data_IF_721579241131
#
_entry.id   IF_721579241131
#
_cell.length_a   1.000
_cell.length_b   1.000
_cell.length_c   1.000
_cell.angle_alpha   90.00
_cell.angle_beta   90.00
_cell.angle_gamma   90.00
#
_symmetry.space_group_name_H-M   'P 1'
#
loop_
_entity.id
_entity.type
_entity.pdbx_description
1 polymer ?
#
# COMPACT_ATOMS: atom_id res chain seq x y z
N UNK A 1 0.82 -14.30 -6.40
CA UNK A 1 1.74 -13.86 -7.51
C UNK A 1 1.82 -12.68 -7.79
N UNK A 2 2.80 -11.41 -7.61
CA UNK A 2 2.56 -10.76 -7.75
C UNK A 2 3.77 -9.62 -8.71
N UNK A 3 4.16 -8.83 -9.24
CA UNK A 3 5.50 -8.25 -9.32
C UNK A 3 5.89 -7.35 -8.24
N UNK A 4 6.98 -7.90 -8.08
CA UNK A 4 8.20 -7.16 -7.45
C UNK A 4 8.23 -5.94 -7.62
N UNK A 5 8.41 -4.88 -6.39
CA UNK A 5 8.39 -3.46 -6.66
C UNK A 5 9.51 -3.13 -7.60
N UNK A 6 11.00 -3.56 -7.77
CA UNK A 6 11.75 -3.29 -8.96
C UNK A 6 10.87 -3.50 -10.30
N UNK A 7 10.05 -4.24 -10.50
CA UNK A 7 9.11 -5.03 -11.42
C UNK A 7 8.47 -3.90 -11.88
N UNK A 8 7.68 -3.16 -11.18
CA UNK A 8 6.93 -1.78 -10.81
C UNK A 8 7.46 -0.84 -11.10
N UNK A 9 8.53 -0.66 -10.36
CA UNK A 9 9.38 0.79 -11.12
C UNK A 9 9.78 1.27 -12.13
N UNK A 10 10.06 -0.14 -12.82
CA UNK A 10 10.67 -0.29 -14.24
C UNK A 10 9.72 0.04 -14.67
N UNK A 11 8.42 -0.97 -14.74
CA UNK A 11 7.16 -0.36 -15.86
C UNK A 11 6.56 0.85 -15.91
N UNK A 12 6.85 1.70 -14.39
CA UNK A 12 6.47 3.20 -13.85
C UNK A 12 6.63 3.68 -14.37
N UNK A 13 8.10 3.84 -14.83
CA UNK A 13 9.46 4.77 -15.12
C UNK A 13 9.71 5.55 -13.97
N UNK A 14 9.84 5.32 -12.45
CA UNK A 14 9.85 5.97 -11.36
C UNK A 14 10.79 5.22 -9.89
N UNK A 15 11.28 5.68 -9.24
CA UNK A 15 11.82 5.35 -8.43
C UNK A 15 11.53 4.05 -7.41
N UNK A 16 11.98 3.35 -7.11
CA UNK A 16 11.63 2.40 -6.32
C UNK A 16 11.25 2.64 -5.12
N UNK A 17 11.53 3.82 -4.05
CA UNK A 17 11.10 4.28 -3.41
C UNK A 17 9.50 4.96 -3.33
N UNK A 18 9.11 5.48 -4.71
CA UNK A 18 7.76 6.05 -4.56
C UNK A 18 6.98 5.13 -5.39
N UNK A 19 7.52 3.62 -5.82
CA UNK A 19 6.23 2.81 -5.85
C UNK A 19 6.14 2.55 -4.13
N UNK A 20 7.09 2.33 -3.67
CA UNK A 20 6.88 1.84 -1.76
C UNK A 20 5.86 2.91 -1.23
N UNK A 21 6.36 4.26 -1.53
CA UNK A 21 5.60 5.64 -0.69
C UNK A 21 3.85 5.35 -1.48
N UNK A 22 3.80 4.83 -2.50
CA UNK A 22 2.32 5.08 -3.23
C UNK A 22 1.62 3.92 -2.65
N UNK A 23 2.30 2.65 -3.04
CA UNK A 23 1.88 0.84 -2.24
C UNK A 23 1.54 1.49 -0.85
N UNK A 24 2.02 2.02 0.48
CA UNK A 24 2.25 2.20 1.52
C UNK A 24 0.63 3.13 1.55
N UNK A 25 0.40 4.56 1.01
CA UNK A 25 -0.75 4.98 0.72
C UNK A 25 -2.07 4.52 0.44
N UNK A 26 -1.65 3.61 -0.47
CA UNK A 26 -3.05 3.28 -1.05
C UNK A 26 -3.42 2.41 -0.08
N UNK A 27 -2.70 1.74 0.53
CA UNK A 27 -3.10 0.60 1.96
C UNK A 27 -3.87 1.20 3.35
N UNK A 28 -3.29 2.74 3.42
CA UNK A 28 -3.64 3.11 4.76
C UNK A 28 -4.54 4.19 3.94
N UNK A 29 -5.29 4.30 2.87
CA UNK A 29 -6.22 5.15 2.66
C UNK A 29 -7.59 3.91 2.18
N UNK A 30 -7.09 2.60 1.99
CA UNK A 30 -8.05 1.75 1.95
C UNK A 30 -8.03 1.05 3.72
N UNK A 31 -7.37 1.08 4.16
CA UNK A 31 -7.80 0.35 5.80
C UNK A 31 -8.48 2.16 6.52
N UNK A 32 -8.31 3.04 6.36
CA UNK A 32 -9.46 4.09 6.94
C UNK A 32 -10.49 3.85 6.25
N UNK A 33 -10.67 3.57 5.66
CA UNK A 33 -12.23 3.44 5.44
C UNK A 33 -13.17 2.08 5.57
N UNK A 34 -12.17 0.96 5.59
CA UNK A 34 -12.41 -0.16 6.24
C UNK A 34 -12.77 -0.27 7.39
N UNK A 35 -11.41 0.32 8.20
CA UNK A 35 -12.18 0.12 9.76
C UNK A 35 -13.27 0.78 10.74
N UNK A 36 -13.70 1.52 10.03
CA UNK A 36 -15.47 1.48 10.80
C UNK A 36 -16.24 0.42 10.51
N UNK A 37 -15.90 -0.26 9.10
CA UNK A 37 -16.51 -1.48 9.26
C UNK A 37 -16.26 -2.70 9.55
N UNK A 38 -14.91 -2.83 9.95
CA UNK A 38 -14.19 -4.15 10.72
C UNK A 38 -13.91 -3.75 12.02
N UNK A 39 -14.73 -4.56 12.52
CA UNK A 39 -14.80 -4.78 14.21
C UNK A 39 -13.16 -5.20 14.64
N UNK A 40 -12.10 -4.68 14.47
CA UNK A 40 -10.57 -4.68 14.36
C UNK A 40 -10.28 -3.56 14.90
N UNK A 41 -9.05 -3.93 15.88
CA UNK A 41 -8.60 -3.54 17.08
C UNK A 41 -7.97 -2.29 16.20
N UNK A 42 -8.24 -1.03 16.88
CA UNK A 42 -7.57 0.32 16.21
C UNK A 42 -6.19 0.39 15.70
N UNK A 43 -5.16 -0.60 16.39
CA UNK A 43 -4.23 -0.62 16.09
C UNK A 43 -3.22 -1.17 15.37
N UNK A 44 -4.23 -2.10 14.49
CA UNK A 44 -3.05 -3.14 13.60
C UNK A 44 -2.75 -1.62 12.51
N UNK A 45 -1.03 -1.39 12.76
CA UNK A 45 -0.71 -0.80 11.60
C UNK A 45 -0.30 -1.81 10.42
N UNK A 46 -1.22 -2.28 10.13
CA UNK A 46 -1.39 -3.43 8.60
C UNK A 46 -0.93 -4.84 8.94
#
# INVERSE_FOLDING_TARGET
>A
EGLSYEEIANIMDCPIGTVRSRIFRARESIAERLRPLLDTAHDKRW
#
